data_IF_100619258190
#
_entry.id   IF_100619258190
#
_cell.length_a   1.000
_cell.length_b   1.000
_cell.length_c   1.000
_cell.angle_alpha   90.00
_cell.angle_beta   90.00
_cell.angle_gamma   90.00
#
_symmetry.space_group_name_H-M   'P 1'
#
loop_
_entity.id
_entity.type
_entity.pdbx_description
1 polymer ?
#
# COMPACT_ATOMS: atom_id res chain seq x y z
N UNK A 1 -7.87 14.71 -10.52
CA UNK A 1 -6.91 13.66 -10.27
C UNK A 1 -7.16 12.05 -10.60
N UNK A 2 -6.63 11.37 -11.30
CA UNK A 2 -6.97 10.06 -11.67
C UNK A 2 -6.19 9.17 -10.84
N UNK A 3 -4.85 9.66 -10.19
CA UNK A 3 -4.28 9.18 -8.93
C UNK A 3 -5.70 9.03 -8.18
N UNK A 4 -6.13 10.00 -6.94
CA UNK A 4 -6.51 9.74 -6.34
C UNK A 4 -7.83 8.95 -6.09
N UNK A 5 -8.77 9.11 -7.44
CA UNK A 5 -9.60 7.94 -7.50
C UNK A 5 -9.64 6.46 -7.68
N UNK A 6 -8.00 6.80 -8.50
CA UNK A 6 -7.36 5.12 -8.34
C UNK A 6 -7.33 4.10 -6.90
N UNK A 7 -6.36 5.37 -6.47
CA UNK A 7 -5.75 4.87 -4.39
C UNK A 7 -7.16 4.40 -4.04
N UNK A 8 -8.33 5.75 -4.17
CA UNK A 8 -9.70 5.44 -3.18
C UNK A 8 -10.54 4.07 -3.24
N UNK A 9 -10.17 4.05 -4.65
CA UNK A 9 -11.50 2.55 -5.29
C UNK A 9 -10.81 1.27 -5.18
N UNK A 10 -9.84 1.18 -4.75
CA UNK A 10 -9.15 0.03 -4.72
C UNK A 10 -9.05 -0.61 -3.29
N UNK A 11 -9.81 -1.71 -2.96
CA UNK A 11 -10.04 -2.54 -1.60
C UNK A 11 -8.61 -3.52 -0.93
N UNK A 12 -7.88 -2.53 -1.21
CA UNK A 12 -6.83 -3.31 -0.57
C UNK A 12 -6.61 -3.17 1.03
N UNK A 13 -5.73 -4.25 1.42
CA UNK A 13 -5.90 -4.10 2.65
C UNK A 13 -5.10 -3.53 3.84
N UNK A 14 -4.70 -3.55 4.91
CA UNK A 14 -5.84 -3.96 5.56
C UNK A 14 -6.66 -2.92 5.58
N UNK A 15 -6.36 -1.70 5.11
CA UNK A 15 -7.80 -0.69 5.11
C UNK A 15 -8.41 -1.01 4.40
N UNK A 16 -8.49 -1.42 3.26
CA UNK A 16 -9.93 -1.51 2.22
C UNK A 16 -10.19 -0.01 1.58
N UNK A 17 -11.13 0.10 0.47
CA UNK A 17 -11.75 0.91 -0.37
C UNK A 17 -12.27 2.44 0.81
N UNK A 18 -11.92 3.42 0.26
CA UNK A 18 -12.63 4.65 0.21
C UNK A 18 -11.79 6.06 0.62
N UNK A 19 -12.53 7.09 0.75
CA UNK A 19 -11.69 8.12 1.04
C UNK A 19 -10.33 8.57 1.66
N UNK A 20 -9.61 9.10 1.33
CA UNK A 20 -8.42 9.62 2.36
C UNK A 20 -9.09 10.16 3.68
N UNK A 21 -8.87 9.69 4.82
CA UNK A 21 -9.16 9.96 6.69
C UNK A 21 -8.25 11.18 6.93
N UNK A 22 -7.43 11.22 6.79
CA UNK A 22 -6.18 11.98 7.42
C UNK A 22 -5.25 12.46 7.01
N UNK A 23 -4.13 13.19 7.21
CA UNK A 23 -2.90 13.17 6.58
C UNK A 23 -2.03 12.24 7.40
N UNK A 24 -1.21 12.08 6.77
CA UNK A 24 -0.21 10.46 6.77
C UNK A 24 -0.95 8.74 6.48
N UNK A 25 -1.95 9.23 5.79
CA UNK A 25 -1.91 7.40 4.93
C UNK A 25 -1.39 7.51 3.92
N UNK A 26 -1.01 5.93 4.09
CA UNK A 26 0.26 5.04 3.73
C UNK A 26 -0.39 4.29 2.62
N UNK A 27 -0.16 3.80 1.31
CA UNK A 27 0.00 2.86 0.25
C UNK A 27 1.21 2.70 0.00
N UNK A 28 1.32 1.16 0.20
CA UNK A 28 2.69 0.11 -0.01
C UNK A 28 2.36 -0.02 -2.04
N UNK A 29 3.71 0.71 -2.76
CA UNK A 29 3.41 -0.21 -4.46
C UNK A 29 4.42 -0.72 -4.35
N UNK A 30 4.02 -1.95 -5.24
CA UNK A 30 5.11 -3.10 -5.30
C UNK A 30 6.19 -2.24 -6.88
N UNK A 31 6.93 -3.23 -7.21
CA UNK A 31 7.93 -3.38 -8.79
C UNK A 31 7.37 -3.07 -9.64
N UNK A 32 6.05 -3.45 -9.59
CA UNK A 32 5.30 -4.00 -11.07
C UNK A 32 4.17 -2.44 -10.94
N UNK A 33 4.47 -1.51 -9.65
CA UNK A 33 3.07 0.14 -9.97
C UNK A 33 1.66 -0.98 -9.16
N UNK A 34 1.77 -2.00 -8.44
CA UNK A 34 0.63 -2.26 -8.18
C UNK A 34 0.43 -1.59 -6.52
N UNK A 35 -0.29 -1.76 -6.10
CA UNK A 35 -1.11 -0.85 -4.81
C UNK A 35 -1.28 -2.34 -3.63
N UNK A 36 -0.53 -2.82 -3.03
CA UNK A 36 -0.20 -4.56 -2.28
C UNK A 36 -0.72 -4.08 -0.63
N UNK A 37 -0.87 -2.88 -0.26
CA UNK A 37 -1.34 -2.32 1.21
C UNK A 37 -1.54 -0.96 1.51
N UNK A 38 -2.65 -0.79 1.78
CA UNK A 38 -3.34 0.39 2.45
C UNK A 38 -3.22 0.48 4.08
N UNK A 39 -2.56 1.38 4.50
CA UNK A 39 -3.04 1.70 6.14
C UNK A 39 -2.92 3.30 6.68
N UNK A 40 -3.98 2.81 7.22
CA UNK A 40 -4.61 3.81 8.20
C UNK A 40 -3.98 5.08 9.05
N UNK A 41 -4.06 6.43 9.13
CA UNK A 41 -3.03 7.64 9.63
C UNK A 41 -2.40 6.99 10.95
N UNK A 42 -3.38 6.60 11.86
CA UNK A 42 -2.93 6.08 12.76
C UNK A 42 -1.86 4.98 13.14
N UNK A 43 -1.90 3.99 11.79
CA UNK A 43 -0.61 3.06 12.22
C UNK A 43 0.55 3.80 12.08
N UNK A 44 1.27 3.11 12.71
CA UNK A 44 3.32 3.52 12.87
C UNK A 44 3.96 3.53 11.82
N UNK A 45 4.37 4.01 11.82
CA UNK A 45 5.73 4.37 10.43
C UNK A 45 6.39 2.39 10.29
N UNK A 46 6.60 2.57 11.68
CA UNK A 46 7.28 1.33 12.54
C UNK A 46 6.82 -0.05 12.59
N UNK A 47 5.22 0.50 12.61
CA UNK A 47 4.62 -1.32 12.58
C UNK A 47 4.79 -2.23 12.37
N UNK A 48 4.54 -3.45 12.51
CA UNK A 48 5.28 -4.92 12.35
C UNK A 48 4.61 -5.18 11.59
N UNK A 49 3.29 -4.87 11.31
CA UNK A 49 2.63 -4.85 9.82
C UNK A 49 2.88 -4.09 8.58
N UNK A 50 3.47 -3.10 8.73
CA UNK A 50 4.19 -2.26 7.97
C UNK A 50 5.88 -2.64 7.34
N UNK A 51 6.55 -3.05 8.39
CA UNK A 51 8.04 -3.51 8.28
C UNK A 51 7.41 -4.89 7.32
N UNK A 52 6.91 -5.46 8.13
CA UNK A 52 6.90 -7.22 7.64
C UNK A 52 5.57 -7.29 5.94
N UNK A 53 5.62 -6.68 5.70
CA UNK A 53 4.77 -6.64 4.19
C UNK A 53 6.25 -5.56 3.04
N UNK A 54 6.66 -4.87 3.85
CA UNK A 54 7.88 -4.04 2.90
C UNK A 54 8.89 -5.36 2.78
N UNK A 55 9.07 -6.00 3.65
CA UNK A 55 10.13 -7.33 3.40
C UNK A 55 9.83 -8.46 2.87
N UNK A 56 8.08 -8.91 2.43
CA UNK A 56 7.57 -9.28 1.88
C UNK A 56 7.94 -9.31 0.45
N UNK A 57 7.74 -7.90 0.14
CA UNK A 57 7.52 -7.18 -1.16
C UNK A 57 9.10 -7.31 -1.38
N UNK A 58 9.95 -6.93 -0.51
CA UNK A 58 11.51 -6.50 -1.14
C UNK A 58 12.33 -8.10 -1.54
N UNK A 59 11.64 -9.47 -0.50
CA UNK A 59 11.91 -10.80 -0.77
C UNK A 59 11.84 -11.62 -1.94
N UNK A 60 10.37 -10.56 -2.33
CA UNK A 60 9.70 -10.96 -3.71
C UNK A 60 10.94 -10.35 -4.69
N UNK A 61 11.54 -11.44 -5.57
CA UNK A 61 12.25 -10.97 -6.28
C UNK A 61 11.42 -10.45 -7.91
N UNK A 62 11.65 -9.59 -8.19
CA UNK A 62 11.05 -8.79 -9.48
C UNK A 62 10.43 -9.73 -10.38
N UNK A 63 9.42 -9.54 -10.59
CA UNK A 63 8.98 -10.92 -11.82
C UNK A 63 9.94 -10.48 -13.39
N UNK A 64 10.98 -11.31 -13.68
CA UNK A 64 11.29 -11.00 -14.58
C UNK A 64 9.59 -11.28 -15.58
N UNK A 65 9.41 -10.25 -16.38
CA UNK A 65 8.74 -10.31 -17.45
C UNK A 65 10.11 -10.38 -18.57
N UNK A 66 9.79 -11.83 -18.76
CA UNK A 66 10.36 -11.77 -20.26
C UNK A 66 8.73 -11.83 -21.01
#
# INVERSE_FOLDING_TARGET
CDLYKLLTSLDTKPKGAGRIGWNFEKFLIDRNGMVVARFGASTKPDDPAVVAIIERELARTAGVEG
#
